data_IF_717115738255
#
_entry.id   IF_717115738255
#
_cell.length_a   1.000
_cell.length_b   1.000
_cell.length_c   1.000
_cell.angle_alpha   90.00
_cell.angle_beta   90.00
_cell.angle_gamma   90.00
#
_symmetry.space_group_name_H-M   'P 1'
#
loop_
_entity.id
_entity.type
_entity.pdbx_description
1 polymer ?
#
# COMPACT_ATOMS: atom_id res chain seq x y z
N UNK A 1 -35.90 8.00 3.09
CA UNK A 1 -35.18 6.81 3.18
C UNK A 1 -33.91 6.54 1.75
N UNK A 2 -32.62 7.13 2.11
CA UNK A 2 -31.58 6.69 1.29
C UNK A 2 -31.39 5.35 2.09
N UNK A 3 -31.38 4.59 0.98
CA UNK A 3 -30.23 3.30 1.22
C UNK A 3 -28.85 3.77 0.96
N UNK A 4 -28.31 4.10 1.77
CA UNK A 4 -27.11 3.54 2.42
C UNK A 4 -26.46 2.55 1.42
N UNK A 5 -26.30 2.09 0.29
CA UNK A 5 -25.44 0.77 0.20
C UNK A 5 -24.27 1.03 0.20
N UNK A 6 -23.57 1.72 1.52
CA UNK A 6 -21.94 1.99 2.11
C UNK A 6 -21.29 0.84 1.72
N UNK A 7 -20.26 0.25 1.35
CA UNK A 7 -19.35 -0.78 1.58
C UNK A 7 -19.11 -1.09 3.24
N UNK A 8 -19.61 -1.82 3.61
CA UNK A 8 -19.13 -1.95 5.13
C UNK A 8 -18.01 -2.58 4.91
N UNK A 9 -17.11 -1.61 5.51
CA UNK A 9 -15.56 -2.27 5.43
C UNK A 9 -15.05 -3.67 6.01
N UNK A 10 -14.46 -4.61 5.52
CA UNK A 10 -14.95 -5.87 6.56
C UNK A 10 -14.29 -6.04 8.12
N UNK A 11 -14.89 -6.64 8.59
CA UNK A 11 -14.80 -6.84 9.95
C UNK A 11 -13.23 -6.68 10.23
N UNK A 12 -12.33 -6.88 11.23
CA UNK A 12 -11.21 -6.98 11.81
C UNK A 12 -11.16 -8.01 11.64
N UNK A 13 -9.38 -8.03 11.38
CA UNK A 13 -9.20 -9.99 11.76
C UNK A 13 -8.68 -10.11 13.41
N UNK A 14 -8.34 -9.07 13.92
CA UNK A 14 -7.83 -9.06 15.33
C UNK A 14 -8.79 -8.56 15.90
N UNK A 15 -8.94 -8.77 17.27
CA UNK A 15 -9.28 -7.65 18.53
C UNK A 15 -8.07 -6.67 18.49
N UNK A 16 -8.61 -5.65 19.19
CA UNK A 16 -7.79 -4.50 19.65
C UNK A 16 -6.57 -4.80 20.67
N UNK A 17 -5.34 -4.69 20.00
CA UNK A 17 -3.91 -5.37 20.63
C UNK A 17 -4.24 -6.72 20.70
N UNK A 18 -4.40 -7.58 20.12
CA UNK A 18 -4.28 -8.94 19.73
C UNK A 18 -3.84 -9.30 18.60
N UNK A 19 -3.35 -8.05 17.60
CA UNK A 19 -2.53 -8.30 16.39
C UNK A 19 -1.26 -9.10 16.66
N UNK A 20 -0.41 -9.87 15.86
CA UNK A 20 0.50 -10.29 15.57
C UNK A 20 1.53 -9.61 15.83
N UNK A 21 2.24 -9.96 16.64
CA UNK A 21 3.69 -8.94 16.36
C UNK A 21 4.28 -9.34 14.84
N UNK A 22 4.83 -8.29 14.23
CA UNK A 22 5.51 -8.29 12.83
C UNK A 22 7.10 -8.42 13.21
N UNK A 23 7.50 -9.60 12.62
CA UNK A 23 9.25 -9.90 12.71
C UNK A 23 9.54 -8.77 11.86
N UNK A 24 8.99 -8.59 10.90
CA UNK A 24 9.23 -8.01 9.56
C UNK A 24 8.58 -7.16 9.44
N UNK A 25 8.87 -6.07 8.42
CA UNK A 25 7.86 -5.09 7.50
C UNK A 25 7.67 -5.81 6.31
N UNK A 26 6.60 -5.50 6.01
CA UNK A 26 5.95 -6.16 4.58
C UNK A 26 6.52 -5.70 3.08
N UNK A 27 7.42 -4.46 3.26
CA UNK A 27 8.21 -4.13 2.32
C UNK A 27 9.97 -4.48 3.17
N UNK A 28 10.25 -5.65 3.95
CA UNK A 28 11.46 -6.15 3.83
C UNK A 28 12.20 -6.41 2.83
N UNK A 29 11.47 -7.18 1.92
CA UNK A 29 12.21 -7.88 0.72
C UNK A 29 12.12 -6.54 -0.67
N UNK A 30 11.75 -5.70 -0.60
CA UNK A 30 10.91 -4.68 -1.67
C UNK A 30 12.04 -3.72 -1.77
N UNK A 31 13.40 -3.91 -3.10
CA UNK A 31 14.29 -2.92 -2.28
C UNK A 31 14.10 -2.18 -4.25
N UNK A 32 13.98 -1.13 -3.77
CA UNK A 32 13.78 0.16 -5.37
C UNK A 32 14.93 0.09 -6.15
N UNK A 33 15.84 -0.04 -5.97
CA UNK A 33 17.30 -0.27 -6.53
C UNK A 33 16.89 -1.78 -6.82
N UNK A 34 16.14 -2.48 -7.03
CA UNK A 34 16.36 -3.85 -7.99
C UNK A 34 15.14 -3.33 -9.20
N UNK A 35 13.74 -2.33 -8.78
CA UNK A 35 13.32 -1.98 -9.78
C UNK A 35 13.74 -0.88 -10.64
N UNK A 36 14.53 -0.22 -10.34
CA UNK A 36 15.34 0.61 -11.23
C UNK A 36 16.52 0.04 -11.73
N UNK A 37 16.96 -1.44 -11.47
CA UNK A 37 18.46 -1.75 -12.23
C UNK A 37 17.30 -2.82 -12.95
N UNK A 38 16.42 -3.48 -12.92
CA UNK A 38 15.50 -4.45 -13.81
C UNK A 38 15.36 -2.66 -15.33
N UNK A 39 14.33 -1.57 -14.89
CA UNK A 39 14.09 -0.53 -15.65
C UNK A 39 15.06 0.00 -16.67
N UNK A 40 16.90 -0.08 -15.93
CA UNK A 40 17.40 0.14 -17.16
C UNK A 40 18.12 -0.69 -17.87
N UNK A 41 17.88 -2.61 -17.46
CA UNK A 41 18.23 -3.47 -18.13
C UNK A 41 17.61 -3.63 -19.22
N UNK A 42 16.13 -3.21 -19.88
CA UNK A 42 14.90 -3.63 -20.35
C UNK A 42 14.67 -2.32 -21.76
N UNK A 43 15.34 -1.49 -21.38
CA UNK A 43 15.29 0.04 -22.01
C UNK A 43 13.89 0.78 -21.98
N UNK A 44 14.60 1.95 -22.52
CA UNK A 44 13.13 3.35 -22.42
C UNK A 44 11.93 2.35 -23.28
N UNK A 45 12.29 1.83 -24.64
CA UNK A 45 10.62 1.24 -25.37
C UNK A 45 10.36 0.61 -24.70
N UNK A 46 10.91 -0.31 -23.48
CA UNK A 46 10.05 -1.48 -23.07
C UNK A 46 9.71 -0.78 -21.72
N UNK A 47 10.31 -0.03 -20.91
CA UNK A 47 9.57 0.60 -19.77
C UNK A 47 8.39 1.48 -20.02
N UNK A 48 8.45 2.34 -21.42
CA UNK A 48 7.44 3.18 -21.82
C UNK A 48 5.74 2.23 -21.69
N UNK A 49 6.21 0.97 -22.88
CA UNK A 49 5.40 0.14 -22.82
C UNK A 49 4.93 -0.73 -21.63
N UNK A 50 5.24 -1.16 -20.13
CA UNK A 50 5.20 -1.40 -19.35
C UNK A 50 4.32 -0.30 -18.52
N UNK A 51 4.66 1.07 -18.73
CA UNK A 51 4.11 1.91 -18.10
C UNK A 51 2.41 1.64 -18.34
N UNK A 52 2.07 1.93 -19.29
CA UNK A 52 0.82 0.99 -19.62
C UNK A 52 0.09 0.09 -19.94
N UNK A 53 0.79 -0.66 -19.43
CA UNK A 53 0.60 -2.22 -18.37
C UNK A 53 -0.13 -2.50 -17.49
N UNK A 54 -1.00 -3.49 -17.08
CA UNK A 54 -1.38 -3.66 -15.20
C UNK A 54 -0.11 -3.65 -14.47
N UNK A 55 1.43 -3.69 -14.89
CA UNK A 55 2.06 -3.43 -13.95
C UNK A 55 2.62 -2.32 -13.86
N UNK A 56 2.16 -1.27 -14.73
CA UNK A 56 3.35 0.10 -14.81
C UNK A 56 2.39 1.04 -13.59
N UNK A 57 1.35 0.84 -12.58
CA UNK A 57 1.64 0.95 -11.24
C UNK A 57 3.06 0.56 -10.51
N UNK A 58 3.92 0.10 -10.62
CA UNK A 58 5.02 -0.53 -9.92
C UNK A 58 5.73 0.89 -10.62
N UNK A 59 5.86 0.71 -12.18
CA UNK A 59 7.45 2.06 -12.36
C UNK A 59 6.55 2.91 -11.98
N UNK A 60 5.21 3.76 -12.14
CA UNK A 60 4.92 4.85 -11.45
C UNK A 60 4.93 5.14 -10.20
N UNK A 61 4.71 4.40 -9.51
CA UNK A 61 5.05 3.97 -7.88
C UNK A 61 6.92 4.25 -7.80
N UNK A 62 7.59 4.15 -8.21
CA UNK A 62 8.69 4.12 -8.38
C UNK A 62 9.32 5.47 -8.53
N UNK A 63 9.11 5.82 -9.66
CA UNK A 63 9.52 7.52 -10.58
C UNK A 63 8.73 8.92 -9.25
N UNK A 64 7.86 8.04 -8.73
CA UNK A 64 7.50 8.81 -7.82
C UNK A 64 8.12 8.59 -6.03
N UNK A 65 8.80 8.03 -6.09
CA UNK A 65 9.90 7.71 -4.92
C UNK A 65 8.96 7.09 -3.86
N UNK A 66 7.59 6.52 -4.40
CA UNK A 66 6.78 6.32 -3.34
C UNK A 66 6.63 5.08 -2.16
N UNK A 67 7.78 5.49 -1.75
CA UNK A 67 7.89 4.31 -0.44
C UNK A 67 6.61 4.56 0.45
N UNK A 68 5.44 4.17 0.15
CA UNK A 68 4.35 4.30 0.95
C UNK A 68 4.87 3.68 2.38
N UNK A 69 4.29 4.36 3.91
CA UNK A 69 5.17 3.58 4.70
C UNK A 69 4.73 2.46 4.52
N UNK A 70 5.39 1.59 4.53
CA UNK A 70 5.08 0.03 4.54
C UNK A 70 4.08 -0.32 5.74
N UNK A 71 4.44 0.36 7.05
CA UNK A 71 4.07 0.35 8.26
C UNK A 71 2.11 0.91 8.30
N UNK A 72 1.79 1.88 7.31
CA UNK A 72 0.69 2.62 7.75
C UNK A 72 0.01 1.40 6.42
N UNK A 73 0.58 0.85 5.36
CA UNK A 73 -0.22 -0.26 4.39
C UNK A 73 -0.58 -1.29 5.76
N UNK A 74 0.68 -1.78 5.96
CA UNK A 74 0.51 -3.10 6.87
C UNK A 74 -0.41 -3.02 8.16
N UNK A 75 -0.69 -1.83 9.02
CA UNK A 75 -1.08 -1.27 9.88
C UNK A 75 -3.04 -1.34 9.36
N UNK A 76 -3.30 -1.18 8.35
CA UNK A 76 -4.23 -1.45 7.36
C UNK A 76 -4.65 -2.81 7.03
N UNK A 77 -3.94 -3.62 6.66
CA UNK A 77 -4.08 -4.96 5.95
C UNK A 77 -4.41 -5.71 7.22
N UNK A 78 -3.53 -5.78 7.80
CA UNK A 78 -3.61 -6.64 9.46
C UNK A 78 -4.78 -6.35 10.32
N UNK A 79 -5.07 -5.60 10.33
CA UNK A 79 -6.04 -5.18 11.35
C UNK A 79 -7.45 -4.86 10.59
N UNK A 80 -7.36 -4.94 9.22
CA UNK A 80 -8.63 -5.39 8.36
C UNK A 80 -9.58 -4.07 9.08
N UNK A 81 -9.04 -2.80 8.97
CA UNK A 81 -9.38 -1.73 10.18
C UNK A 81 -11.27 -1.37 9.52
N UNK A 82 -11.95 -1.49 10.14
CA UNK A 82 -13.36 -1.32 9.93
C UNK A 82 -13.36 0.65 10.02
N UNK A 83 -13.17 1.18 8.92
CA UNK A 83 -13.23 2.53 8.68
C UNK A 83 -14.82 2.78 9.02
N UNK A 84 -15.22 3.77 9.70
CA UNK A 84 -16.70 4.34 9.00
C UNK A 84 -16.78 5.55 7.70
N UNK A 85 -15.26 5.79 7.88
CA UNK A 85 -15.08 7.37 6.33
C UNK A 85 -14.18 7.16 5.99
N UNK A 86 -13.67 7.52 5.34
CA UNK A 86 -12.39 7.75 4.56
C UNK A 86 -11.20 8.62 4.56
N UNK A 87 -11.65 9.86 5.87
CA UNK A 87 -11.22 10.49 6.52
C UNK A 87 -10.30 9.95 7.95
N UNK A 88 -10.79 9.14 8.00
CA UNK A 88 -10.15 8.18 9.26
C UNK A 88 -8.84 7.76 8.79
N UNK A 89 -8.51 7.50 7.54
CA UNK A 89 -7.34 6.66 7.14
C UNK A 89 -6.27 7.45 7.31
N UNK A 90 -6.66 9.17 7.06
CA UNK A 90 -5.72 10.00 7.26
C UNK A 90 -4.44 10.42 8.32
N UNK A 91 -5.95 10.07 9.79
CA UNK A 91 -5.80 10.27 10.81
C UNK A 91 -4.11 9.23 11.27
N UNK A 92 -4.25 8.08 10.70
CA UNK A 92 -3.06 7.21 10.63
C UNK A 92 -1.64 7.90 10.29
N UNK A 93 -1.80 8.53 8.97
CA UNK A 93 -0.80 9.13 8.24
C UNK A 93 0.03 10.35 8.92
N UNK A 94 -0.79 11.21 9.62
CA UNK A 94 -0.35 12.34 10.53
C UNK A 94 0.58 11.71 12.24
N UNK A 95 0.03 10.42 12.71
CA UNK A 95 0.48 9.88 13.95
C UNK A 95 1.69 9.17 13.69
N UNK A 96 2.74 9.46 12.78
CA UNK A 96 4.11 8.97 12.90
C UNK A 96 5.14 9.80 13.31
N UNK A 97 6.05 9.40 14.58
CA UNK A 97 6.99 10.52 14.44
C UNK A 97 7.77 10.05 13.16
#
# INVERSE_FOLDING_TARGET
MASSSGSKYPRRLYDVGKTPIQSRSMNHSCFLSNVQTVLESVGDDVVSDLRESAVGVIVKLKELEYTWSASCVHHFLVNQLAIESSHEMWSLIDCMP
#
